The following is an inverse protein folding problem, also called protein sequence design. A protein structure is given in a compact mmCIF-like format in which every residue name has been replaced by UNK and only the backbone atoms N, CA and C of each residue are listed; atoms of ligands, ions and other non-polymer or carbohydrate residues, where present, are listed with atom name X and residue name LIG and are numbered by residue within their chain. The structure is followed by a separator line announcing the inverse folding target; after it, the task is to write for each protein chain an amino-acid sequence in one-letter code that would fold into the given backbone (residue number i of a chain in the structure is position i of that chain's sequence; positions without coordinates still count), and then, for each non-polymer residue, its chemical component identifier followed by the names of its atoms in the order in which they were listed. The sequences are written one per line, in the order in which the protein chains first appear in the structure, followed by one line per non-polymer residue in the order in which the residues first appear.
data_IF_559298124682
#
_entry.id   IF_559298124682
#
_cell.length_a   1.000
_cell.length_b   1.000
_cell.length_c   1.000
_cell.angle_alpha   90.00
_cell.angle_beta   90.00
_cell.angle_gamma   90.00
#
_symmetry.space_group_name_H-M   'P 1'
#
loop_
_entity.id
_entity.type
_entity.pdbx_description
1 polymer ?
#
# COMPACT_ATOMS: atom_id res chain seq x y z
N UNK A 1 5.27 8.39 14.86
CA UNK A 1 5.38 8.01 13.68
C UNK A 1 5.49 9.30 12.42
N UNK A 2 6.74 9.60 11.28
CA UNK A 2 7.19 10.21 10.68
C UNK A 2 5.64 10.74 9.86
N UNK A 3 5.57 11.57 9.88
CA UNK A 3 4.22 12.27 9.37
C UNK A 3 4.69 11.85 7.57
N UNK A 4 5.90 11.87 6.57
CA UNK A 4 5.97 11.20 5.71
C UNK A 4 5.34 9.69 5.27
N UNK A 5 5.33 8.79 6.40
CA UNK A 5 5.04 7.57 6.28
C UNK A 5 3.84 7.70 6.73
N UNK A 6 3.20 8.67 7.41
CA UNK A 6 1.48 8.72 7.23
C UNK A 6 0.99 9.39 6.42
N UNK A 7 1.69 10.14 5.56
CA UNK A 7 1.08 10.40 4.12
C UNK A 7 1.22 9.54 2.95
N UNK A 8 2.21 9.00 2.93
CA UNK A 8 2.67 7.72 2.28
C UNK A 8 1.21 6.74 2.19
N UNK A 9 1.36 5.75 3.45
CA UNK A 9 0.65 5.00 3.74
C UNK A 9 -0.86 5.23 3.76
N UNK A 10 -1.13 6.60 3.90
CA UNK A 10 -2.65 7.03 3.42
C UNK A 10 -3.06 7.37 2.55
N UNK A 11 -1.91 7.40 1.45
CA UNK A 11 -2.36 7.77 -0.14
C UNK A 11 -2.37 6.56 -0.87
N UNK A 12 -1.51 5.61 -0.53
CA UNK A 12 -1.68 3.60 -0.80
C UNK A 12 -3.47 3.33 -0.43
N UNK A 13 -3.96 3.78 0.82
CA UNK A 13 -4.82 3.10 1.37
C UNK A 13 -6.12 4.07 0.42
N UNK A 14 -5.74 5.29 0.60
CA UNK A 14 -6.74 6.18 -0.51
C UNK A 14 -6.96 6.02 -2.19
N UNK A 15 -6.13 5.01 -2.42
CA UNK A 15 -6.34 4.73 -3.74
C UNK A 15 -6.44 3.45 -3.99
N UNK A 16 -6.99 2.44 -3.30
CA UNK A 16 -7.88 1.63 -2.97
C UNK A 16 -8.99 1.94 -2.88
N UNK A 17 -9.39 3.16 -1.23
CA UNK A 17 -10.64 3.72 -1.58
C UNK A 17 -11.18 4.26 -2.90
N UNK A 18 -10.49 4.87 -3.45
CA UNK A 18 -11.11 5.68 -4.91
C UNK A 18 -10.59 4.63 -5.73
N UNK A 19 -10.86 3.37 -6.44
CA UNK A 19 -10.30 2.31 -6.74
C UNK A 19 -12.17 1.38 -6.18
N UNK A 20 -12.36 1.67 -5.34
CA UNK A 20 -13.66 0.80 -5.04
C UNK A 20 -13.04 -0.64 -4.39
N UNK A 21 -12.40 -0.70 -4.27
CA UNK A 21 -11.72 -1.94 -3.24
C UNK A 21 -12.22 -2.44 -2.70
N UNK A 22 -12.52 -4.02 -2.77
CA UNK A 22 -13.30 -4.87 -1.24
C UNK A 22 -11.83 -5.50 -0.80
N UNK A 23 -11.94 -6.56 0.19
CA UNK A 23 -11.30 -7.75 1.11
C UNK A 23 -10.78 -8.22 -0.24
N UNK A 24 -9.68 -8.75 -0.48
CA UNK A 24 -8.94 -9.92 -1.39
C UNK A 24 -8.88 -8.90 -2.61
N UNK A 25 -8.88 -7.57 -2.73
CA UNK A 25 -8.77 -6.92 -4.16
C UNK A 25 -7.02 -6.63 -4.27
N UNK A 26 -6.35 -6.78 -5.33
CA UNK A 26 -4.72 -6.15 -6.09
C UNK A 26 -4.38 -5.04 -5.95
N UNK A 27 -3.70 -4.33 -5.53
CA UNK A 27 -3.34 -2.77 -6.08
C UNK A 27 -1.91 -3.41 -6.71
N UNK A 28 -1.71 -3.34 -7.87
CA UNK A 28 -0.78 -3.73 -8.54
C UNK A 28 1.14 -2.72 -8.34
N UNK A 29 2.20 -3.90 -8.09
CA UNK A 29 3.09 -3.37 -7.14
C UNK A 29 3.39 -2.44 -8.36
N UNK A 30 3.62 -2.46 -10.06
CA UNK A 30 3.22 -1.54 -10.92
C UNK A 30 2.81 -0.43 -10.56
N UNK A 31 1.84 -0.07 -9.88
CA UNK A 31 1.13 1.09 -10.00
C UNK A 31 2.05 1.44 -8.90
N UNK A 32 2.26 1.25 -7.79
CA UNK A 32 3.36 1.65 -6.73
C UNK A 32 4.87 2.35 -7.40
N UNK A 33 5.41 1.34 -8.37
CA UNK A 33 6.81 1.54 -8.40
C UNK A 33 6.91 2.58 -9.83
N UNK A 34 5.80 2.31 -10.51
CA UNK A 34 5.99 3.35 -11.64
C UNK A 34 5.06 4.52 -11.69
N UNK A 35 4.34 4.56 -11.09
CA UNK A 35 3.29 5.74 -10.70
C UNK A 35 3.30 6.03 -9.57
N UNK A 36 2.82 6.30 -8.26
CA UNK A 36 2.88 6.59 -7.17
C UNK A 36 4.53 7.32 -6.99
N UNK A 37 5.81 6.39 -6.98
CA UNK A 37 6.71 6.31 -6.86
C UNK A 37 7.58 8.15 -7.60
N UNK A 38 7.12 8.10 -8.80
CA UNK A 38 7.19 9.44 -9.23
C UNK A 38 6.48 10.71 -8.91
N UNK A 39 5.56 10.19 -8.64
CA UNK A 39 5.00 11.38 -7.78
C UNK A 39 5.11 11.72 -6.11
N UNK A 40 6.41 11.24 -5.89
CA UNK A 40 6.44 11.44 -4.69
C UNK A 40 7.94 12.48 -4.47
N UNK A 41 8.62 13.16 -3.88
CA UNK A 41 9.95 13.79 -3.85
C UNK A 41 10.82 12.65 -3.33
N UNK A 42 12.47 13.23 -3.67
CA UNK A 42 13.22 12.45 -3.22
C UNK A 42 13.16 11.91 -1.67
N UNK A 43 13.29 12.58 -0.76
CA UNK A 43 12.73 12.32 0.70
C UNK A 43 12.00 11.38 0.56
N UNK A 44 10.71 11.98 0.37
CA UNK A 44 9.37 11.45 0.63
C UNK A 44 9.89 9.76 0.01
N UNK A 45 10.33 9.54 -1.36
CA UNK A 45 10.57 8.06 -2.06
C UNK A 45 11.44 7.13 -0.81
N UNK A 46 12.26 7.57 0.48
CA UNK A 46 13.18 6.91 0.97
C UNK A 46 12.09 6.08 1.77
N UNK A 47 10.88 6.82 2.21
CA UNK A 47 9.80 6.16 2.86
C UNK A 47 8.92 5.26 2.74
N UNK A 48 9.28 5.04 1.45
CA UNK A 48 8.11 4.06 0.80
C UNK A 48 8.08 3.01 0.95
N UNK A 49 9.02 2.45 1.40
CA UNK A 49 9.37 1.10 1.85
C UNK A 49 8.92 1.00 3.32
N UNK A 50 9.38 1.53 4.01
CA UNK A 50 8.43 1.75 5.62
C UNK A 50 7.21 1.77 5.47
N UNK A 51 6.45 2.90 4.90
CA UNK A 51 5.29 2.61 4.74
C UNK A 51 4.25 2.14 4.52
N UNK A 52 4.76 0.88 3.50
CA UNK A 52 4.72 -0.36 3.28
C UNK A 52 4.37 -1.40 4.06
N UNK A 53 5.51 -1.43 4.72
CA UNK A 53 5.93 -2.61 5.43
C UNK A 53 5.36 -2.06 6.96
N UNK A 54 4.89 -0.39 7.01
CA UNK A 54 3.53 -0.06 8.24
C UNK A 54 2.36 -0.80 7.57
N UNK A 55 1.86 -0.81 6.31
CA UNK A 55 0.58 -1.18 6.03
C UNK A 55 0.22 -2.76 6.27
N UNK A 56 1.53 -3.60 5.95
CA UNK A 56 1.78 -5.23 6.62
C UNK A 56 1.91 -5.72 7.71
N UNK A 57 2.38 -4.83 8.72
CA UNK A 57 2.63 -5.10 10.25
C UNK A 57 1.68 -4.46 11.06
N UNK A 58 0.72 -3.68 10.26
CA UNK A 58 -0.56 -3.31 11.06
C UNK A 58 -1.82 -4.10 10.67
N UNK A 59 -1.27 -5.06 9.76
CA UNK A 59 -2.53 -6.20 9.17
C UNK A 59 -3.21 -5.69 7.79
N UNK A 60 -2.94 -4.15 7.08
CA UNK A 60 -4.03 -3.56 6.23
C UNK A 60 -4.07 -4.04 5.11
N UNK A 61 -2.42 -4.86 5.02
CA UNK A 61 -2.31 -5.34 3.63
C UNK A 61 -1.70 -6.53 3.45
N UNK A 62 -1.79 -7.65 2.73
CA UNK A 62 -0.92 -8.67 2.54
C UNK A 62 -0.38 -8.65 1.40
N UNK A 63 1.27 -9.26 0.85
CA UNK A 63 1.81 -9.27 -0.30
C UNK A 63 1.18 -10.13 -0.82
N UNK A 64 1.00 -10.16 -2.47
CA UNK A 64 0.57 -11.09 -3.15
C UNK A 64 1.91 -11.40 -4.11
N UNK A 65 2.07 -12.53 -4.86
CA UNK A 65 3.43 -12.78 -5.70
C UNK A 65 4.17 -14.16 -5.13
N UNK A 66 5.13 -14.64 -5.94
CA UNK A 66 5.23 -15.86 -6.25
C UNK A 66 6.71 -16.37 -4.88
N UNK A 67 6.46 -17.07 -4.20
CA UNK A 67 7.56 -17.57 -2.93
C UNK A 67 9.00 -17.32 -3.57
N UNK A 68 8.93 -17.64 -5.13
CA UNK A 68 10.47 -17.94 -5.02
C UNK A 68 11.28 -16.51 -5.61
N UNK A 69 10.70 -15.32 -5.11
CA UNK A 69 11.70 -14.05 -4.51
C UNK A 69 12.01 -13.26 -5.45
N UNK A 70 11.11 -13.05 -6.27
CA UNK A 70 11.71 -11.92 -7.69
C UNK A 70 10.33 -11.07 -7.81
N UNK A 71 9.02 -11.53 -7.67
CA UNK A 71 7.88 -10.79 -8.26
C UNK A 71 6.92 -10.68 -6.78
N UNK A 72 6.72 -9.38 -6.69
CA UNK A 72 5.21 -9.17 -5.61
C UNK A 72 4.59 -8.58 -6.72
N UNK A 73 3.15 -9.01 -6.64
CA UNK A 73 2.66 -8.81 -7.96
C UNK A 73 1.66 -7.89 -7.16
N UNK A 74 1.54 -7.43 -6.09
CA UNK A 74 0.84 -6.07 -5.16
C UNK A 74 0.39 -6.51 -3.80
N UNK A 75 0.04 -5.45 -3.37
CA UNK A 75 -0.77 -5.19 -1.81
C UNK A 75 -1.94 -5.62 -2.27
N UNK A 76 -2.34 -6.46 -1.64
CA UNK A 76 -4.17 -7.49 -0.97
C UNK A 76 -4.59 -6.75 0.13
N UNK A 77 -5.47 -5.92 0.06
CA UNK A 77 -6.59 -5.05 0.99
C UNK A 77 -6.89 -6.26 1.84
N UNK A 78 -6.65 -6.48 3.10
CA UNK A 78 -7.44 -7.32 4.27
C UNK A 78 -8.91 -6.81 4.72
N UNK A 79 -9.43 -7.40 5.41
CA UNK A 79 -10.81 -7.07 6.05
C UNK A 79 -10.34 -5.79 6.62
N UNK A 80 -9.14 -6.27 7.84
CA UNK A 80 -9.37 -4.50 8.45
C UNK A 80 -8.58 -3.37 7.99
N UNK A 81 -7.94 -3.42 6.82
CA UNK A 81 -7.48 -2.27 5.98
C UNK A 81 -8.78 -2.33 5.39
N UNK A 82 -9.78 -2.64 4.81
CA UNK A 82 -11.01 -2.37 4.53
C UNK A 82 -11.79 -2.12 5.89
N UNK A 83 -12.18 -1.48 6.48
CA UNK A 83 -12.71 -2.08 8.15
C UNK A 83 -12.20 -0.47 8.21
N UNK A 84 -10.58 -0.29 7.95
CA UNK A 84 -10.27 1.32 8.23
C UNK A 84 -9.99 2.31 7.53
N UNK A 85 -10.51 1.85 5.72
CA UNK A 85 -10.81 3.14 5.00
C UNK A 85 -12.69 2.93 4.84
N UNK A 86 -13.45 2.23 5.33
CA UNK A 86 -14.56 2.24 4.56
C UNK A 86 -15.63 2.07 6.12
N UNK A 87 -15.06 1.53 7.29
CA UNK A 87 -15.64 1.60 8.68
C UNK A 87 -15.32 2.50 9.56
N UNK A 88 -16.34 3.61 8.89
CA UNK A 88 -16.91 4.58 9.78
C UNK A 88 -17.66 3.96 10.78
#
# INVERSE_FOLDING_TARGET
MNEIIRKIYTDILNKMRYNDFRVDDLLPMKWICLTYRFQLNPEEQRYLGEAIEYLISNGYVTLEGTNEGRIIDGLVLTQAGYDFIYGN
#
